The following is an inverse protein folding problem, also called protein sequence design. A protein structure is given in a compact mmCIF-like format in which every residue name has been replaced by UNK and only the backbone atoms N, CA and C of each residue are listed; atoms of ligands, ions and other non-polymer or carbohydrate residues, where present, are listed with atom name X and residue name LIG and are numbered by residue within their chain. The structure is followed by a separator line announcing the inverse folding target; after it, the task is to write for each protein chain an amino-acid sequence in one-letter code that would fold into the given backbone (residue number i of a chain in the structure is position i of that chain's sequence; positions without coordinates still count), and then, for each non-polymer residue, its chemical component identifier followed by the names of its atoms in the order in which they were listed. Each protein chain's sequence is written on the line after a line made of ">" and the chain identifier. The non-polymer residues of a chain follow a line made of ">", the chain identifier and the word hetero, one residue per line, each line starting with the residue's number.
data_IF_876398383545
#
_entry.id   IF_876398383545
#
_cell.length_a   1.000
_cell.length_b   1.000
_cell.length_c   1.000
_cell.angle_alpha   90.00
_cell.angle_beta   90.00
_cell.angle_gamma   90.00
#
_symmetry.space_group_name_H-M   'P 1'
#
loop_
_entity.id
_entity.type
_entity.pdbx_description
1 polymer ?
#
# COMPACT_ATOMS: atom_id res chain seq x y z
N UNK A 1 -17.39 7.78 -9.63
CA UNK A 1 -16.89 7.53 -11.01
C UNK A 1 -15.31 8.54 -11.31
N UNK A 2 -13.70 7.78 -11.12
CA UNK A 2 -13.02 8.96 -11.67
C UNK A 2 -13.20 9.98 -12.81
N UNK A 3 -13.47 11.48 -12.36
CA UNK A 3 -13.53 12.34 -13.51
C UNK A 3 -12.72 12.07 -14.69
N UNK A 4 -11.18 12.24 -14.22
CA UNK A 4 -10.72 12.13 -14.64
C UNK A 4 -10.21 10.77 -15.39
N UNK A 5 -10.66 9.28 -14.96
CA UNK A 5 -10.40 8.66 -15.96
C UNK A 5 -11.62 8.72 -16.90
N UNK A 6 -12.69 8.88 -16.92
CA UNK A 6 -13.57 9.36 -17.84
C UNK A 6 -12.85 10.14 -19.66
N UNK A 7 -11.87 11.60 -19.03
CA UNK A 7 -11.32 11.71 -20.09
C UNK A 7 -10.35 11.64 -20.58
N UNK A 8 -9.12 10.14 -19.81
CA UNK A 8 -8.33 9.34 -20.20
C UNK A 8 -8.69 8.89 -21.53
N UNK A 9 -9.95 7.94 -21.32
CA UNK A 9 -9.84 7.22 -22.34
C UNK A 9 -9.77 7.26 -23.04
N UNK A 10 -11.06 8.49 -23.67
CA UNK A 10 -11.20 9.42 -25.22
C UNK A 10 -9.84 9.43 -25.85
N UNK A 11 -8.88 9.90 -24.59
CA UNK A 11 -7.83 10.65 -25.44
C UNK A 11 -7.00 9.10 -25.98
N UNK A 12 -7.32 8.08 -25.00
CA UNK A 12 -5.87 6.71 -25.70
C UNK A 12 -6.59 6.53 -26.53
N UNK A 13 -7.93 6.41 -26.86
CA UNK A 13 -8.54 6.14 -28.12
C UNK A 13 -7.65 6.93 -29.40
N UNK A 14 -8.18 8.13 -29.22
CA UNK A 14 -7.83 9.21 -30.27
C UNK A 14 -5.67 8.68 -30.18
N UNK A 15 -5.37 8.98 -29.75
CA UNK A 15 -4.03 8.32 -29.60
C UNK A 15 -3.77 7.14 -30.18
N UNK A 16 -4.77 5.92 -30.10
CA UNK A 16 -4.18 4.70 -30.96
C UNK A 16 -4.89 4.95 -32.19
N UNK A 17 -5.96 5.74 -32.83
CA UNK A 17 -6.38 5.86 -33.62
C UNK A 17 -5.57 7.01 -34.64
N UNK A 18 -4.22 7.00 -34.13
CA UNK A 18 -2.72 8.05 -34.68
C UNK A 18 -2.91 9.22 -35.14
N UNK A 19 -4.30 10.00 -34.20
CA UNK A 19 -4.42 11.15 -34.17
C UNK A 19 -3.32 11.74 -33.49
N UNK A 20 -2.92 13.23 -33.75
CA UNK A 20 -2.05 14.05 -32.55
C UNK A 20 -2.32 14.37 -31.55
N UNK A 21 -1.65 14.99 -30.46
CA UNK A 21 -2.32 15.51 -29.10
C UNK A 21 -2.84 16.57 -29.21
N UNK A 22 -3.06 17.73 -30.80
CA UNK A 22 -3.65 18.52 -30.57
C UNK A 22 -5.29 18.27 -31.37
N UNK A 23 -5.27 17.60 -32.32
CA UNK A 23 -6.47 16.72 -32.80
C UNK A 23 -7.43 16.04 -31.68
N UNK A 24 -6.73 15.39 -30.29
CA UNK A 24 -7.49 14.74 -29.87
C UNK A 24 -7.56 15.92 -29.00
N UNK A 25 -6.85 16.88 -28.61
CA UNK A 25 -7.75 18.07 -27.24
C UNK A 25 -8.89 18.78 -28.31
N UNK A 26 -8.62 19.17 -29.59
CA UNK A 26 -9.95 19.44 -30.32
C UNK A 26 -11.34 19.05 -29.80
N UNK A 27 -10.82 17.32 -30.18
CA UNK A 27 -12.01 16.71 -30.47
C UNK A 27 -13.05 16.48 -29.01
N UNK A 28 -11.77 16.44 -27.69
CA UNK A 28 -12.13 16.45 -26.41
C UNK A 28 -13.38 18.04 -26.08
N UNK A 29 -12.11 18.64 -26.60
CA UNK A 29 -12.65 20.04 -26.39
C UNK A 29 -14.36 19.60 -27.18
N UNK A 30 -13.97 19.90 -28.40
CA UNK A 30 -15.83 19.67 -29.21
C UNK A 30 -17.06 18.72 -28.21
N UNK A 31 -16.07 17.23 -28.20
CA UNK A 31 -17.59 16.33 -27.26
C UNK A 31 -17.65 16.73 -25.98
N UNK A 32 -16.82 17.18 -24.82
CA UNK A 32 -16.95 17.21 -23.65
C UNK A 32 -16.70 18.44 -23.21
N UNK A 33 -16.71 19.43 -24.04
CA UNK A 33 -17.07 20.97 -23.70
C UNK A 33 -15.94 21.48 -22.16
N UNK A 34 -17.00 21.79 -21.66
CA UNK A 34 -16.07 22.46 -20.25
C UNK A 34 -15.76 21.19 -19.08
N UNK A 35 -15.74 20.24 -19.19
CA UNK A 35 -14.89 19.44 -18.60
C UNK A 35 -13.89 18.67 -19.49
N UNK A 36 -13.58 19.37 -20.67
CA UNK A 36 -12.53 18.56 -21.35
C UNK A 36 -11.29 19.84 -20.41
N UNK A 37 -9.92 18.33 -20.50
CA UNK A 37 -8.96 18.41 -20.09
C UNK A 37 -7.89 19.52 -21.31
N UNK A 38 -7.64 20.49 -20.36
CA UNK A 38 -6.46 21.25 -21.00
C UNK A 38 -5.52 21.03 -21.76
N UNK A 39 -5.04 21.78 -22.75
CA UNK A 39 -4.03 21.40 -23.89
C UNK A 39 -2.90 20.58 -23.13
N UNK A 40 -2.54 21.16 -22.38
CA UNK A 40 -1.24 20.78 -21.84
C UNK A 40 -1.36 19.30 -20.97
N UNK A 41 -2.79 18.93 -20.31
CA UNK A 41 -2.93 17.66 -19.96
C UNK A 41 -3.04 16.91 -20.84
N UNK A 42 -3.47 17.02 -22.06
CA UNK A 42 -3.46 15.87 -22.89
C UNK A 42 -2.09 15.54 -23.84
N UNK A 43 -1.41 16.63 -23.84
CA UNK A 43 0.13 16.76 -24.58
C UNK A 43 1.13 15.60 -23.18
N UNK A 44 0.54 15.98 -22.11
CA UNK A 44 1.24 15.15 -20.84
C UNK A 44 0.82 13.67 -21.18
N UNK A 45 -0.11 13.42 -21.08
CA UNK A 45 -1.00 12.11 -21.56
C UNK A 45 -0.25 11.70 -22.65
N UNK A 46 -0.49 12.04 -23.91
CA UNK A 46 0.55 11.92 -25.00
C UNK A 46 1.81 11.73 -24.63
N UNK A 47 2.55 12.32 -23.75
CA UNK A 47 4.01 11.84 -23.90
C UNK A 47 4.19 10.39 -22.51
N UNK A 48 2.94 10.23 -22.05
CA UNK A 48 3.40 9.24 -21.21
C UNK A 48 2.71 7.92 -22.44
N UNK A 49 1.53 8.16 -23.00
CA UNK A 49 1.42 7.09 -24.19
C UNK A 49 2.77 6.54 -25.02
N UNK A 50 3.30 7.57 -25.53
CA UNK A 50 4.44 7.06 -25.72
C UNK A 50 6.18 6.55 -25.23
N UNK A 51 5.59 7.03 -23.85
CA UNK A 51 6.69 6.06 -22.88
C UNK A 51 5.87 4.34 -22.81
N UNK A 52 4.92 4.42 -23.28
CA UNK A 52 4.34 2.93 -23.13
C UNK A 52 3.58 2.83 -21.81
N UNK A 53 3.11 3.90 -21.25
CA UNK A 53 2.08 4.18 -20.03
C UNK A 53 0.82 4.80 -20.19
N UNK A 54 0.03 3.49 -20.89
CA UNK A 54 -1.55 3.44 -21.42
C UNK A 54 -2.66 3.16 -20.06
N UNK A 55 -1.85 3.58 -18.85
CA UNK A 55 -2.96 2.99 -17.42
C UNK A 55 -3.47 3.81 -17.05
N UNK A 56 -4.94 3.42 -16.83
CA UNK A 56 -6.14 4.74 -16.33
C UNK A 56 -5.67 4.49 -15.08
N UNK A 57 -4.47 3.89 -14.41
CA UNK A 57 -4.80 3.89 -13.02
C UNK A 57 -3.90 5.07 -12.65
N UNK A 58 -4.22 6.84 -12.03
CA UNK A 58 -3.55 7.10 -12.32
C UNK A 58 -2.10 6.90 -11.05
N UNK A 59 -0.65 7.64 -10.93
CA UNK A 59 0.50 7.25 -10.82
C UNK A 59 0.43 7.33 -9.26
N UNK A 60 0.85 5.94 -8.50
CA UNK A 60 1.23 5.95 -7.31
C UNK A 60 1.46 7.30 -6.72
N UNK A 61 0.69 7.80 -6.56
CA UNK A 61 1.44 9.14 -5.55
C UNK A 61 1.89 8.39 -4.51
N UNK A 62 3.59 9.27 -4.81
CA UNK A 62 4.14 8.78 -3.30
C UNK A 62 4.03 10.03 -2.41
N UNK A 63 2.80 8.94 -1.40
CA UNK A 63 2.15 10.14 0.27
C UNK A 63 3.16 10.50 0.52
N UNK A 64 3.18 10.91 1.25
CA UNK A 64 4.00 11.85 2.71
C UNK A 64 5.03 10.37 3.04
N UNK A 65 6.35 10.13 2.92
CA UNK A 65 7.53 9.11 3.44
C UNK A 65 6.96 8.69 4.92
N UNK A 66 6.88 7.66 5.20
CA UNK A 66 6.58 7.31 6.47
C UNK A 66 7.84 6.99 7.29
N UNK A 67 8.33 8.14 7.90
CA UNK A 67 9.49 8.19 8.30
C UNK A 67 9.88 7.75 9.13
N UNK A 68 8.82 6.76 9.86
CA UNK A 68 9.14 5.81 10.83
C UNK A 68 9.85 4.32 10.62
N UNK A 69 10.87 3.66 10.87
CA UNK A 69 11.45 2.37 10.76
C UNK A 69 10.95 1.48 11.41
N UNK A 70 9.23 0.73 10.84
CA UNK A 70 8.82 0.15 10.89
C UNK A 70 9.48 -1.27 11.52
N UNK A 71 10.88 -1.81 11.71
CA UNK A 71 11.48 -2.76 12.19
C UNK A 71 11.81 -2.19 13.68
N UNK A 72 11.34 -1.20 14.30
CA UNK A 72 11.17 -0.85 15.90
C UNK A 72 10.23 -1.22 16.49
N UNK A 73 9.18 -1.23 15.98
CA UNK A 73 7.74 -2.06 16.44
C UNK A 73 7.76 -3.68 16.08
N UNK A 74 8.19 -4.17 14.19
CA UNK A 74 8.18 -5.32 14.30
C UNK A 74 9.24 -6.61 15.22
N UNK A 75 10.17 -6.14 15.08
CA UNK A 75 11.52 -6.98 15.97
C UNK A 75 10.82 -7.57 17.03
N UNK A 76 10.64 -6.45 17.78
CA UNK A 76 10.38 -6.88 19.53
C UNK A 76 9.35 -7.34 19.37
N UNK A 77 8.10 -7.11 18.70
CA UNK A 77 6.61 -7.77 18.62
C UNK A 77 7.06 -9.13 18.17
N UNK A 78 8.05 -9.88 17.28
CA UNK A 78 8.51 -10.97 17.00
C UNK A 78 9.02 -11.99 18.04
N UNK A 79 9.95 -10.95 18.73
CA UNK A 79 11.65 -11.52 20.19
C UNK A 79 9.88 -11.57 21.39
N UNK A 80 9.16 -10.96 21.71
CA UNK A 80 8.46 -10.95 22.55
C UNK A 80 7.08 -10.68 22.27
N UNK A 81 6.30 -11.69 21.96
CA UNK A 81 4.55 -11.61 21.44
C UNK A 81 3.76 -11.27 22.49
N UNK A 82 4.05 -10.94 23.96
CA UNK A 82 2.98 -10.72 24.86
C UNK A 82 3.37 -9.45 24.96
N UNK A 83 3.86 -8.83 24.67
CA UNK A 83 3.87 -7.23 25.12
C UNK A 83 2.69 -6.44 24.02
N UNK A 84 2.36 -5.51 24.96
CA UNK A 84 0.96 -4.53 24.73
C UNK A 84 1.45 -3.61 23.26
N UNK A 85 0.78 -3.03 22.62
CA UNK A 85 0.31 -2.07 21.78
C UNK A 85 1.51 -0.85 22.45
N UNK A 86 1.26 -0.59 23.90
CA UNK A 86 1.31 0.23 24.63
C UNK A 86 2.71 0.20 24.80
N UNK A 87 3.49 -0.83 25.46
CA UNK A 87 4.91 -1.04 25.48
C UNK A 87 5.65 -0.86 24.14
N UNK A 88 5.19 -1.46 23.16
CA UNK A 88 5.74 -1.70 22.31
C UNK A 88 5.77 0.15 21.60
N UNK A 89 4.94 0.93 21.98
CA UNK A 89 4.78 2.17 22.05
C UNK A 89 6.03 2.95 22.54
N UNK A 90 6.32 2.44 23.81
CA UNK A 90 7.08 3.23 24.05
C UNK A 90 8.51 2.69 24.08
N UNK A 91 8.63 1.53 24.02
CA UNK A 91 9.95 1.28 23.12
C UNK A 91 10.65 1.45 21.72
N UNK A 92 9.43 1.57 21.02
CA UNK A 92 9.73 2.34 19.62
C UNK A 92 9.72 3.96 19.25
N UNK A 93 9.29 4.44 20.71
CA UNK A 93 9.25 5.90 20.74
C UNK A 93 7.81 6.24 19.48
N UNK A 94 6.93 5.42 19.16
CA UNK A 94 6.03 5.88 18.09
C UNK A 94 4.98 5.69 18.47
N UNK A 95 4.07 6.50 18.25
CA UNK A 95 2.54 6.44 18.43
C UNK A 95 1.68 5.19 18.65
N UNK A 96 0.77 5.28 19.54
CA UNK A 96 0.42 3.73 19.91
C UNK A 96 -0.93 3.67 18.43
N UNK A 97 -1.47 4.22 18.18
CA UNK A 97 -2.15 4.38 16.50
C UNK A 97 -1.12 4.04 15.47
N UNK A 98 0.25 4.59 15.26
CA UNK A 98 1.15 3.91 13.89
C UNK A 98 1.63 2.82 14.33
N UNK A 99 2.08 2.11 15.75
CA UNK A 99 2.30 0.95 16.36
C UNK A 99 1.37 -0.06 16.09
N UNK A 100 -0.09 0.20 16.06
CA UNK A 100 -1.14 -0.67 15.58
C UNK A 100 -1.38 -0.88 14.44
N UNK A 101 -1.17 0.28 13.61
CA UNK A 101 -1.17 0.20 11.99
C UNK A 101 -0.09 -0.45 11.21
N UNK A 102 1.42 -0.57 11.73
CA UNK A 102 2.72 -1.23 11.56
C UNK A 102 2.55 -2.74 11.73
N UNK A 103 1.64 -3.06 13.08
CA UNK A 103 1.35 -4.72 13.70
C UNK A 103 0.64 -4.63 12.44
N UNK A 104 -0.85 -4.29 12.41
CA UNK A 104 -2.22 -4.93 11.45
C UNK A 104 -1.75 -4.79 9.77
N UNK A 105 -1.20 -3.99 9.06
CA UNK A 105 -0.74 -3.65 7.99
C UNK A 105 0.12 -5.55 7.45
N UNK A 106 0.57 -6.21 8.23
CA UNK A 106 1.26 -7.05 7.56
C UNK A 106 0.35 -8.35 8.00
N UNK A 107 -0.47 -8.42 8.70
CA UNK A 107 -1.83 -9.64 9.21
C UNK A 107 -1.54 -10.10 10.04
N UNK A 108 -0.55 -9.60 11.34
CA UNK A 108 -0.54 -9.80 12.53
C UNK A 108 -1.84 -9.79 13.53
N UNK A 109 -2.10 -10.91 14.12
CA UNK A 109 -3.24 -10.89 15.15
C UNK A 109 -2.81 -11.54 16.51
N UNK A 110 -3.40 -10.70 17.41
CA UNK A 110 -3.26 -11.43 18.73
C UNK A 110 -4.17 -12.24 19.18
N UNK A 111 -3.25 -13.73 19.72
CA UNK A 111 -3.72 -14.62 20.11
C UNK A 111 -3.39 -14.92 21.30
N UNK A 112 -4.56 -15.88 21.97
CA UNK A 112 -3.96 -16.37 23.32
C UNK A 112 -3.32 -17.34 23.44
N UNK A 113 -2.36 -17.21 23.88
CA UNK A 113 -1.10 -18.51 24.75
C UNK A 113 -1.57 -19.66 24.95
N UNK A 114 -1.26 -20.83 24.41
CA UNK A 114 -1.62 -21.86 24.72
C UNK A 114 -1.57 -22.27 25.99
N UNK A 115 -2.47 -22.72 27.02
CA UNK A 115 -2.50 -23.20 28.44
C UNK A 115 -2.01 -24.83 27.90
N UNK A 116 -0.65 -24.97 28.84
CA UNK A 116 0.36 -25.87 29.20
C UNK A 116 0.00 -26.79 30.39
N UNK A 117 -0.87 -27.72 30.55
CA UNK A 117 -0.81 -28.66 31.90
C UNK A 117 0.13 -28.18 32.91
N UNK A 118 1.30 -28.28 32.92
CA UNK A 118 2.28 -28.07 33.96
C UNK A 118 3.69 -27.56 33.23
N UNK A 119 4.54 -26.76 34.33
CA UNK A 119 5.83 -26.91 33.63
C UNK A 119 6.98 -27.58 34.08
N UNK A 120 7.04 -28.43 32.85
CA UNK A 120 8.30 -29.74 32.89
C UNK A 120 9.71 -28.95 33.12
N UNK A 121 10.24 -29.69 34.07
CA UNK A 121 11.88 -29.84 34.64
C UNK A 121 12.90 -30.31 32.59
N UNK A 122 13.44 -29.95 33.31
CA UNK A 122 14.61 -30.68 32.31
C UNK A 122 14.82 -32.26 32.31
N UNK A 123 14.67 -32.43 33.52
CA UNK A 123 14.92 -33.92 33.23
C UNK A 123 13.03 -34.71 33.41
N UNK A 124 11.84 -34.36 33.20
CA UNK A 124 10.67 -34.33 33.15
C UNK A 124 10.82 -34.52 31.25
N UNK A 125 11.23 -33.53 30.85
CA UNK A 125 11.59 -33.61 29.60
C UNK A 125 12.03 -34.33 28.60
N UNK A 126 13.35 -35.18 29.44
CA UNK A 126 14.06 -35.95 28.89
C UNK A 126 13.43 -37.33 29.13
N UNK A 127 12.93 -37.76 30.27
CA UNK A 127 12.06 -38.94 30.58
C UNK A 127 10.72 -39.15 29.36
N UNK A 128 10.16 -37.99 28.77
CA UNK A 128 9.26 -37.69 27.91
C UNK A 128 9.71 -38.44 26.61
N UNK A 129 10.97 -37.90 26.25
CA UNK A 129 11.34 -37.93 25.02
C UNK A 129 12.08 -39.89 24.92
N UNK A 130 12.85 -40.12 25.63
CA UNK A 130 13.17 -41.74 26.17
C UNK A 130 12.20 -42.59 26.08
N UNK A 131 11.21 -42.14 26.49
CA UNK A 131 9.78 -43.12 26.99
C UNK A 131 8.44 -43.27 25.79
N UNK A 132 9.10 -42.31 24.48
CA UNK A 132 8.40 -42.59 23.41
C UNK A 132 9.02 -42.95 22.04
#
# INVERSE_FOLDING_TARGET
>A
MDDKKMLYRPALLQYRSGRSANEAHRFLQEAIREQAPCRATCFNWYRNFDNGDESLEGFRRTGRPHTQNKQLVLAPCGARPDLSVCELSDFANTPKSTVHDVIWSPGKVAKLPRVVPNALTPQDKRKRVDQG
#
